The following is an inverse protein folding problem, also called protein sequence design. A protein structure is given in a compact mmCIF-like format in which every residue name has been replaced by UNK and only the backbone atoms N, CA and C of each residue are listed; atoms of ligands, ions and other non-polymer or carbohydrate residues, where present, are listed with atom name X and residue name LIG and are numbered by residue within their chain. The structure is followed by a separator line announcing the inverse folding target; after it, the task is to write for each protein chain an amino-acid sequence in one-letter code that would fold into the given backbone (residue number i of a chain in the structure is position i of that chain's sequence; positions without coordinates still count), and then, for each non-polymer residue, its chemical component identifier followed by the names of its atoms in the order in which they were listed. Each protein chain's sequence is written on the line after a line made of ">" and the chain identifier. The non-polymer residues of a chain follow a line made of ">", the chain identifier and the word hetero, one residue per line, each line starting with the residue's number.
data_IF_749184646877
#
_entry.id   IF_749184646877
#
_cell.length_a   1.000
_cell.length_b   1.000
_cell.length_c   1.000
_cell.angle_alpha   90.00
_cell.angle_beta   90.00
_cell.angle_gamma   90.00
#
_symmetry.space_group_name_H-M   'P 1'
#
loop_
_entity.id
_entity.type
_entity.pdbx_description
1 polymer ?
#
# COMPACT_ATOMS: atom_id res chain seq x y z
N UNK A 1 -23.19 8.75 2.80
CA UNK A 1 -21.83 9.45 2.52
C UNK A 1 -21.72 10.59 1.32
N UNK A 2 -22.10 11.70 1.30
CA UNK A 2 -21.96 12.29 0.08
C UNK A 2 -20.37 12.29 -0.27
N UNK A 3 -20.42 11.11 -1.46
CA UNK A 3 -19.13 11.37 -2.61
C UNK A 3 -18.83 12.57 -3.47
N UNK A 4 -18.10 13.37 -3.20
CA UNK A 4 -17.46 14.70 -4.37
C UNK A 4 -17.21 14.26 -4.82
N UNK A 5 -17.52 14.05 -5.96
CA UNK A 5 -16.64 13.49 -7.15
C UNK A 5 -15.95 15.02 -7.93
N UNK A 6 -14.49 15.14 -7.00
CA UNK A 6 -13.65 16.26 -7.07
C UNK A 6 -12.74 15.54 -7.33
N UNK A 7 -11.47 16.56 -7.81
CA UNK A 7 -9.84 16.00 -7.97
C UNK A 7 -9.53 15.72 -6.77
N UNK A 8 -9.58 16.16 -5.33
CA UNK A 8 -8.74 15.57 -4.38
C UNK A 8 -9.29 13.63 -4.19
N UNK A 9 -10.94 13.65 -4.44
CA UNK A 9 -11.80 12.27 -4.07
C UNK A 9 -10.95 11.15 -5.62
N UNK A 10 -10.81 12.05 -6.87
CA UNK A 10 -9.86 11.50 -8.06
C UNK A 10 -9.12 10.92 -7.57
N UNK A 11 -7.92 11.98 -6.76
CA UNK A 11 -6.66 11.75 -6.22
C UNK A 11 -6.17 10.29 -5.81
N UNK A 12 -6.85 10.92 -4.20
CA UNK A 12 -7.38 9.82 -3.22
C UNK A 12 -7.47 8.25 -3.82
N UNK A 13 -8.67 7.91 -4.88
CA UNK A 13 -9.01 7.06 -5.30
C UNK A 13 -8.20 6.34 -6.40
N UNK A 14 -7.25 6.97 -7.40
CA UNK A 14 -6.50 6.90 -8.06
C UNK A 14 -5.19 6.55 -7.66
N UNK A 15 -5.04 7.24 -6.58
CA UNK A 15 -3.35 6.86 -5.98
C UNK A 15 -3.90 5.51 -4.56
N UNK A 16 -4.84 5.75 -3.60
CA UNK A 16 -5.21 4.72 -3.30
C UNK A 16 -5.54 3.31 -3.81
N UNK A 17 -6.42 3.13 -4.60
CA UNK A 17 -7.21 1.62 -5.18
C UNK A 17 -6.67 1.61 -6.58
N UNK A 18 -5.97 2.46 -6.98
CA UNK A 18 -4.40 2.45 -8.00
C UNK A 18 -3.57 1.59 -7.41
N UNK A 19 -2.89 1.51 -6.56
CA UNK A 19 -1.92 0.28 -5.43
C UNK A 19 -2.52 -1.11 -5.76
N UNK A 20 -3.57 -0.82 -5.39
CA UNK A 20 -4.09 -2.96 -5.52
C UNK A 20 -3.44 -3.42 -6.80
N UNK A 21 -3.57 -2.79 -8.27
CA UNK A 21 -3.09 -3.52 -9.33
C UNK A 21 -1.25 -3.56 -9.47
N UNK A 22 -1.14 -2.58 -8.81
CA UNK A 22 0.37 -2.50 -8.77
C UNK A 22 1.22 -3.57 -8.04
N UNK A 23 0.24 -3.61 -6.54
CA UNK A 23 0.84 -4.69 -5.76
C UNK A 23 0.67 -6.29 -6.36
N UNK A 24 -0.39 -6.11 -6.71
CA UNK A 24 -0.82 -7.29 -7.45
C UNK A 24 0.17 -8.26 -8.98
N UNK A 25 0.97 -6.93 -9.57
CA UNK A 25 1.58 -7.19 -10.63
C UNK A 25 3.00 -7.85 -9.94
N UNK A 26 3.54 -7.08 -9.01
CA UNK A 26 4.75 -7.53 -8.02
C UNK A 26 4.66 -9.27 -7.62
N UNK A 27 3.25 -9.22 -6.94
CA UNK A 27 2.94 -9.84 -6.21
C UNK A 27 3.27 -11.42 -7.48
N UNK A 28 2.59 -11.62 -8.52
CA UNK A 28 2.12 -12.35 -9.80
C UNK A 28 3.78 -12.24 -9.82
N UNK A 29 4.34 -11.40 -10.46
CA UNK A 29 5.77 -11.40 -11.30
C UNK A 29 6.64 -12.22 -10.36
N UNK A 30 7.13 -11.57 -8.84
CA UNK A 30 7.50 -12.60 -7.66
C UNK A 30 6.97 -14.11 -8.03
N UNK A 31 5.80 -14.07 -8.19
CA UNK A 31 5.15 -15.49 -7.77
C UNK A 31 5.98 -16.63 -8.42
N UNK A 32 5.79 -16.15 -9.92
CA UNK A 32 6.52 -16.86 -10.99
C UNK A 32 7.84 -16.63 -11.12
N UNK A 33 8.41 -15.97 -10.35
CA UNK A 33 10.16 -16.29 -10.70
C UNK A 33 10.51 -15.42 -11.29
N UNK A 34 10.26 -14.22 -11.55
CA UNK A 34 10.98 -12.76 -12.14
C UNK A 34 12.28 -12.83 -11.22
N UNK A 35 13.71 -12.16 -11.43
CA UNK A 35 14.30 -12.13 -11.00
C UNK A 35 15.08 -10.80 -10.81
N UNK A 36 15.14 -10.88 -9.48
CA UNK A 36 15.61 -9.52 -8.76
C UNK A 36 16.96 -9.29 -9.26
N UNK A 37 16.68 -7.38 -10.02
CA UNK A 37 18.08 -7.21 -10.30
C UNK A 37 19.25 -6.32 -9.58
N UNK A 38 18.84 -6.59 -8.56
CA UNK A 38 19.41 -5.48 -7.90
C UNK A 38 19.34 -3.89 -7.64
N UNK A 39 18.80 -3.30 -8.79
CA UNK A 39 18.64 -2.13 -8.98
C UNK A 39 17.16 -1.86 -8.77
N UNK A 40 15.90 -2.08 -7.83
CA UNK A 40 14.96 -1.61 -7.37
C UNK A 40 13.88 -2.02 -8.34
N UNK A 41 13.92 -3.46 -8.66
CA UNK A 41 12.65 -4.14 -8.89
C UNK A 41 12.93 -5.60 -9.63
N UNK A 42 12.24 -6.35 -10.59
CA UNK A 42 13.01 -7.53 -11.27
C UNK A 42 13.38 -7.30 -12.76
N UNK A 43 13.57 -8.38 -13.08
CA UNK A 43 13.97 -8.20 -14.79
C UNK A 43 12.96 -7.93 -16.14
N UNK A 44 11.14 -7.65 -15.17
CA UNK A 44 10.41 -6.90 -15.92
C UNK A 44 9.93 -8.48 -17.11
N UNK A 45 9.81 -9.37 -16.84
CA UNK A 45 9.60 -10.55 -17.62
C UNK A 45 7.87 -10.75 -17.69
N UNK A 46 7.30 -10.06 -17.14
CA UNK A 46 5.77 -10.50 -16.95
C UNK A 46 5.00 -9.44 -17.32
N UNK A 47 5.74 -7.93 -16.95
CA UNK A 47 5.07 -6.48 -17.07
C UNK A 47 5.82 -5.64 -17.59
N UNK A 48 6.85 -5.65 -17.88
CA UNK A 48 7.93 -5.07 -18.27
C UNK A 48 8.91 -4.27 -16.74
N UNK A 49 9.78 -3.97 -16.82
CA UNK A 49 10.86 -3.31 -15.61
C UNK A 49 10.21 -1.84 -14.94
N UNK A 50 9.04 -1.18 -15.65
CA UNK A 50 8.67 0.12 -15.07
C UNK A 50 7.68 -0.74 -13.83
N UNK A 51 6.12 -1.80 -14.80
CA UNK A 51 5.19 -1.99 -13.77
C UNK A 51 5.81 -3.14 -12.51
N UNK A 52 7.07 -3.79 -12.91
CA UNK A 52 7.42 -4.61 -12.12
C UNK A 52 8.71 -3.64 -11.16
N UNK A 53 9.33 -2.50 -10.92
CA UNK A 53 9.94 -1.61 -10.43
C UNK A 53 8.92 -1.11 -9.25
N UNK A 54 9.76 -0.76 -7.95
CA UNK A 54 9.06 0.38 -6.78
C UNK A 54 8.33 1.92 -7.26
N UNK A 55 8.63 2.26 -8.37
CA UNK A 55 7.99 2.90 -8.90
C UNK A 55 6.50 3.72 -9.49
N UNK A 56 5.85 2.79 -9.87
CA UNK A 56 4.49 2.58 -9.66
C UNK A 56 3.97 2.78 -7.97
N UNK A 57 4.19 1.84 -7.14
CA UNK A 57 4.17 2.37 -6.02
C UNK A 57 4.41 3.36 -5.22
N UNK A 58 5.42 3.93 -5.66
CA UNK A 58 5.57 5.48 -4.87
C UNK A 58 5.30 6.55 -5.73
N UNK A 59 4.81 6.26 -6.79
CA UNK A 59 4.07 7.09 -7.23
C UNK A 59 2.15 7.23 -6.92
N UNK A 60 1.75 6.03 -6.54
CA UNK A 60 0.66 6.15 -6.16
C UNK A 60 0.54 6.78 -4.70
N UNK A 61 1.29 6.20 -3.80
CA UNK A 61 1.60 6.37 -2.97
C UNK A 61 1.63 8.48 -2.55
N UNK A 62 2.66 8.28 -3.39
CA UNK A 62 2.44 9.93 -3.30
C UNK A 62 1.10 10.74 -4.40
N UNK A 63 0.62 10.30 -5.08
CA UNK A 63 -0.85 10.72 -5.45
C UNK A 63 -2.03 10.73 -4.80
N UNK A 64 -1.73 9.90 -3.47
CA UNK A 64 -2.66 9.27 -2.75
C UNK A 64 -2.03 10.74 -1.07
N UNK A 65 -1.49 11.09 -1.14
CA UNK A 65 -0.64 12.11 -0.46
C UNK A 65 -1.26 13.10 -0.70
N UNK A 66 -0.95 13.43 -1.58
CA UNK A 66 -1.17 15.12 -2.81
C UNK A 66 -2.22 15.21 -2.24
N UNK A 67 -3.46 14.57 -2.60
CA UNK A 67 -4.85 14.30 -2.49
C UNK A 67 -5.36 15.63 -1.17
N UNK A 68 -4.39 15.41 0.10
CA UNK A 68 -4.59 16.36 0.77
C UNK A 68 -4.37 17.67 0.87
N UNK A 69 -3.77 18.34 -0.37
CA UNK A 69 -3.58 19.66 -0.50
C UNK A 69 -4.41 19.97 -1.78
N UNK A 70 -5.30 19.22 -1.69
CA UNK A 70 -6.66 19.68 -3.04
C UNK A 70 -8.11 20.04 -2.38
N UNK A 71 -7.94 20.71 -1.01
CA UNK A 71 -9.05 21.06 -0.12
C UNK A 71 -9.63 22.34 -0.69
N UNK A 72 -10.92 22.68 -0.23
CA UNK A 72 -11.23 23.68 -0.83
C UNK A 72 -11.52 24.94 -0.46
N UNK A 73 -10.53 25.29 0.81
CA UNK A 73 -11.10 25.66 1.94
C UNK A 73 -9.24 26.36 1.88
N UNK A 74 -9.62 28.07 1.96
CA UNK A 74 -8.57 29.32 0.90
C UNK A 74 -7.36 29.55 2.14
N UNK A 75 -6.65 28.59 2.99
CA UNK A 75 -6.00 28.88 4.11
C UNK A 75 -4.39 28.56 3.50
N UNK A 76 -4.42 28.13 2.11
CA UNK A 76 -3.33 27.85 1.95
C UNK A 76 -2.85 26.40 2.61
N UNK A 77 -1.54 25.41 2.41
CA UNK A 77 -1.01 24.24 3.32
C UNK A 77 -0.54 24.31 4.91
N UNK A 78 -1.32 23.65 5.67
CA UNK A 78 -1.14 23.58 6.92
C UNK A 78 -0.21 22.23 6.90
N UNK A 79 0.77 22.88 8.30
CA UNK A 79 1.68 21.27 8.86
C UNK A 79 1.28 20.23 8.42
N UNK A 80 -0.17 19.58 8.80
CA UNK A 80 -0.66 18.21 8.42
C UNK A 80 -0.77 17.67 7.37
N UNK A 81 -0.68 18.23 6.20
CA UNK A 81 -1.17 17.85 5.14
C UNK A 81 0.68 17.43 3.95
N UNK A 82 1.58 18.17 4.53
CA UNK A 82 3.22 17.65 4.35
C UNK A 82 3.30 16.97 5.37
N UNK A 83 2.80 16.43 6.56
CA UNK A 83 2.72 15.22 7.34
C UNK A 83 2.32 13.91 6.59
N UNK A 84 0.76 14.35 5.69
CA UNK A 84 0.55 13.09 5.19
C UNK A 84 1.45 12.88 4.04
N UNK A 85 1.66 13.78 3.44
CA UNK A 85 2.41 13.61 2.32
C UNK A 85 3.94 12.89 2.74
N UNK A 86 4.45 13.37 3.51
CA UNK A 86 5.63 12.40 4.09
C UNK A 86 5.28 11.24 4.58
N UNK A 87 4.41 11.37 5.30
CA UNK A 87 3.86 10.02 5.50
C UNK A 87 3.59 8.52 4.74
N UNK A 88 3.05 9.36 3.43
CA UNK A 88 2.61 8.25 2.17
C UNK A 88 4.15 8.03 1.48
N UNK A 89 4.96 9.09 1.25
CA UNK A 89 6.01 8.74 0.71
C UNK A 89 7.04 7.72 1.17
N UNK A 90 7.35 7.67 2.52
CA UNK A 90 7.86 7.13 3.69
C UNK A 90 7.30 5.73 3.43
N UNK A 91 5.80 5.51 3.79
CA UNK A 91 4.92 4.16 3.14
C UNK A 91 5.27 3.26 1.79
N UNK A 92 5.49 4.34 0.54
CA UNK A 92 5.80 3.75 -0.70
C UNK A 92 7.31 3.33 -0.35
N UNK A 93 8.40 3.71 0.21
CA UNK A 93 9.74 3.20 0.46
C UNK A 93 9.91 2.41 1.21
N UNK A 94 9.11 2.08 2.16
CA UNK A 94 9.29 1.38 3.22
C UNK A 94 8.79 -0.08 2.08
N UNK A 95 7.37 0.06 1.69
CA UNK A 95 6.98 -1.02 1.49
C UNK A 95 7.92 -1.67 0.10
N UNK A 96 7.46 -0.45 -0.75
CA UNK A 96 8.67 -1.25 -2.12
C UNK A 96 9.45 -1.26 -2.36
N UNK A 97 10.67 -0.39 -1.52
CA UNK A 97 11.98 -0.74 -1.46
C UNK A 97 12.10 -2.05 -0.06
N UNK A 98 11.94 -1.63 1.18
CA UNK A 98 12.77 -2.07 2.34
C UNK A 98 11.73 -3.88 2.24
N UNK A 99 10.59 -3.93 2.20
CA UNK A 99 9.84 -4.93 2.50
C UNK A 99 10.03 -5.55 0.94
N UNK A 100 10.10 -5.07 0.21
CA UNK A 100 10.17 -5.93 -1.35
C UNK A 100 11.47 -6.82 -1.67
N UNK A 101 12.34 -5.88 -1.28
CA UNK A 101 13.92 -6.24 -0.89
C UNK A 101 14.11 -7.15 -0.21
N UNK A 102 13.43 -7.46 1.05
CA UNK A 102 13.65 -8.65 1.86
C UNK A 102 13.07 -9.96 1.16
N UNK A 103 11.93 -9.48 0.65
CA UNK A 103 10.91 -10.97 0.02
C UNK A 103 12.17 -11.55 -0.83
N UNK A 104 12.26 -10.79 -1.89
CA UNK A 104 13.60 -10.96 -2.86
C UNK A 104 14.10 -11.75 -2.46
N UNK A 105 15.03 -11.21 -1.27
CA UNK A 105 16.20 -12.29 -0.61
C UNK A 105 16.39 -12.76 0.46
N UNK A 106 14.84 -13.42 0.46
CA UNK A 106 14.38 -14.27 1.38
C UNK A 106 14.34 -14.01 2.90
N UNK A 107 14.28 -12.73 3.32
CA UNK A 107 14.67 -12.21 3.92
C UNK A 107 13.47 -12.15 5.17
N UNK A 108 13.04 -12.69 6.35
CA UNK A 108 12.48 -13.05 6.58
C UNK A 108 12.57 -11.61 8.01
N UNK A 109 14.02 -11.78 8.70
CA UNK A 109 14.03 -10.95 9.74
C UNK A 109 14.03 -9.37 9.39
N UNK A 110 14.18 -9.13 8.27
CA UNK A 110 14.25 -7.70 7.50
C UNK A 110 12.66 -7.76 7.14
N UNK A 111 11.69 -8.58 6.49
CA UNK A 111 10.28 -8.43 6.37
C UNK A 111 9.75 -8.16 7.69
N UNK A 112 10.28 -8.77 8.68
CA UNK A 112 9.19 -8.58 9.98
C UNK A 112 9.45 -7.42 10.26
N UNK A 113 10.80 -6.65 10.62
CA UNK A 113 11.31 -4.96 11.03
C UNK A 113 10.58 -3.87 10.11
N UNK A 114 10.67 -4.10 8.75
CA UNK A 114 9.85 -3.20 7.81
C UNK A 114 8.35 -3.26 8.10
N UNK A 115 8.10 -4.61 7.93
CA UNK A 115 6.29 -4.45 7.68
C UNK A 115 5.95 -4.07 9.41
N UNK A 116 6.97 -3.75 10.40
CA UNK A 116 6.30 -3.05 11.98
C UNK A 116 6.51 -1.63 11.83
N UNK A 117 7.20 -1.20 10.75
CA UNK A 117 7.44 0.30 10.64
C UNK A 117 6.06 0.78 9.37
N UNK A 118 6.12 -0.23 8.69
CA UNK A 118 4.68 0.35 7.77
C UNK A 118 3.17 0.47 8.15
N UNK A 119 3.22 -0.65 9.30
CA UNK A 119 1.84 -0.66 10.63
C UNK A 119 1.84 0.55 11.04
N UNK A 120 2.99 1.03 11.99
CA UNK A 120 2.94 2.24 12.56
C UNK A 120 2.86 3.28 11.48
N UNK A 121 3.54 3.62 10.07
CA UNK A 121 2.81 4.78 9.47
C UNK A 121 1.86 4.07 9.06
N UNK A 122 0.70 3.47 8.63
CA UNK A 122 -0.28 3.16 8.65
C UNK A 122 -1.35 3.79 9.54
N UNK A 123 -1.08 3.37 10.91
CA UNK A 123 -1.80 3.76 11.85
C UNK A 123 -1.80 5.57 11.80
N UNK A 124 -0.82 6.08 11.77
CA UNK A 124 0.05 7.54 11.86
C UNK A 124 -0.80 8.22 10.95
N UNK A 125 -1.02 7.68 9.57
CA UNK A 125 -1.50 8.19 8.08
C UNK A 125 -3.02 8.40 8.74
N UNK A 126 -3.61 7.11 9.11
CA UNK A 126 -5.38 6.73 9.54
C UNK A 126 -5.63 8.01 11.03
N UNK A 127 -4.71 8.16 11.52
CA UNK A 127 -5.04 9.11 12.44
C UNK A 127 -5.09 10.42 12.20
N UNK A 128 -3.94 10.85 11.41
CA UNK A 128 -3.47 12.32 10.62
C UNK A 128 -4.75 12.86 9.37
N UNK A 129 -5.29 11.83 9.19
CA UNK A 129 -6.12 11.80 8.27
C UNK A 129 -7.79 12.07 8.98
N UNK A 130 -7.75 11.49 10.03
CA UNK A 130 -9.27 11.53 10.74
C UNK A 130 -9.32 12.22 11.39
N UNK A 131 -8.65 12.92 12.56
CA UNK A 131 -7.87 13.40 13.73
C UNK A 131 -9.02 14.61 13.42
N UNK A 132 -9.59 15.74 12.26
CA UNK A 132 -10.60 16.78 12.39
C UNK A 132 -12.26 16.46 12.38
N UNK A 133 -12.39 15.00 12.09
CA UNK A 133 -13.64 14.35 11.78
C UNK A 133 -13.98 12.93 12.15
N UNK A 134 -14.62 13.05 13.12
CA UNK A 134 -15.35 11.74 13.50
C UNK A 134 -15.45 10.54 12.42
N UNK A 135 -16.61 11.09 11.23
CA UNK A 135 -16.40 9.98 9.94
C UNK A 135 -15.19 10.14 9.71
N UNK A 136 -14.54 10.80 9.42
CA UNK A 136 -13.32 10.34 8.79
C UNK A 136 -12.36 9.43 9.56
N UNK A 137 -12.37 9.34 10.50
CA UNK A 137 -11.44 8.42 11.89
C UNK A 137 -12.21 7.08 11.61
N UNK A 138 -13.84 7.38 11.30
CA UNK A 138 -14.28 5.85 11.87
C UNK A 138 -13.87 5.20 10.12
N UNK A 139 -13.63 5.99 9.56
CA UNK A 139 -13.11 5.35 8.03
C UNK A 139 -12.02 5.02 7.99
N UNK A 140 -10.90 6.14 8.25
CA UNK A 140 -9.57 5.73 8.00
C UNK A 140 -9.41 4.75 8.94
N UNK A 141 -9.33 4.13 10.27
CA UNK A 141 -9.12 3.54 11.05
C UNK A 141 -9.16 2.11 10.67
N UNK A 142 -10.26 1.51 10.33
CA UNK A 142 -10.92 0.62 9.94
C UNK A 142 -10.18 -0.02 8.21
N UNK A 143 -10.22 1.30 7.35
CA UNK A 143 -9.53 1.28 6.26
C UNK A 143 -8.03 0.84 6.71
N UNK A 144 -7.36 1.43 7.37
CA UNK A 144 -6.19 0.84 7.44
C UNK A 144 -5.98 -0.64 8.08
N UNK A 145 -7.32 -0.79 9.13
CA UNK A 145 -6.87 -2.61 9.33
C UNK A 145 -7.20 -3.54 8.55
N UNK A 146 -7.98 -3.03 7.57
CA UNK A 146 -8.31 -3.70 6.73
C UNK A 146 -7.21 -4.07 5.55
N UNK A 147 -6.61 -2.97 5.19
CA UNK A 147 -5.51 -2.74 4.68
C UNK A 147 -4.15 -3.80 5.34
N UNK A 148 -3.86 -3.40 6.09
CA UNK A 148 -3.24 -4.48 7.12
C UNK A 148 -3.43 -6.38 7.24
N UNK A 149 -4.37 -6.03 7.20
CA UNK A 149 -5.31 -7.75 7.50
C UNK A 149 -4.95 -8.17 6.40
N UNK A 150 -5.65 -7.91 4.98
CA UNK A 150 -5.57 -7.97 3.57
C UNK A 150 -4.46 -8.25 2.84
N UNK A 151 -3.39 -7.65 3.94
CA UNK A 151 -1.59 -7.90 2.91
C UNK A 151 -1.34 -9.18 3.78
N UNK A 152 -1.91 -9.01 5.19
CA UNK A 152 -1.24 -9.96 6.10
C UNK A 152 -1.61 -11.64 5.29
N UNK A 153 -3.08 -11.37 5.22
CA UNK A 153 -3.73 -12.74 4.40
C UNK A 153 -3.03 -13.23 3.13
N UNK A 154 -2.84 -12.18 2.24
CA UNK A 154 -2.50 -12.61 0.69
C UNK A 154 -1.07 -12.87 0.96
N UNK A 155 -0.11 -12.65 2.05
CA UNK A 155 1.36 -13.54 1.86
C UNK A 155 0.99 -14.23 2.78
N UNK A 156 0.35 -15.03 3.49
CA UNK A 156 0.14 -16.56 4.08
C UNK A 156 -0.33 -17.12 3.02
N UNK A 157 -1.01 -16.76 2.33
CA UNK A 157 -1.84 -17.33 0.82
C UNK A 157 -0.86 -17.49 -0.25
N UNK A 158 0.10 -16.80 -0.53
CA UNK A 158 0.96 -17.03 -1.97
C UNK A 158 1.45 -17.91 -1.91
N UNK A 159 2.25 -18.01 -3.06
CA UNK A 159 2.90 -19.30 -3.75
C UNK A 159 4.67 -18.88 -3.26
N UNK A 160 5.09 -17.60 -3.13
CA UNK A 160 5.80 -17.04 -2.87
C UNK A 160 6.09 -16.00 -1.89
N UNK A 161 4.89 -16.31 -0.84
CA UNK A 161 4.50 -15.40 0.51
C UNK A 161 5.53 -15.85 1.32
N UNK A 162 4.73 -15.96 2.98
CA UNK A 162 5.04 -16.29 3.80
C UNK A 162 6.12 -17.76 4.14
N UNK A 163 5.51 -18.45 3.43
CA UNK A 163 6.34 -19.53 3.55
C UNK A 163 7.63 -19.73 2.97
N UNK A 164 7.51 -19.33 1.45
CA UNK A 164 8.52 -19.71 0.49
C UNK A 164 9.49 -18.58 1.33
N UNK A 165 9.61 -17.52 2.60
CA UNK A 165 10.46 -16.89 3.31
C UNK A 165 10.92 -17.45 4.51
N UNK A 166 9.97 -18.13 5.08
CA UNK A 166 10.10 -19.37 6.08
C UNK A 166 10.65 -20.58 6.04
N UNK A 167 10.79 -21.00 4.40
CA UNK A 167 11.10 -22.31 4.14
C UNK A 167 11.77 -22.06 3.19
N UNK A 168 13.29 -21.05 3.04
CA UNK A 168 14.24 -21.12 2.66
C UNK A 168 14.03 -20.94 0.74
N UNK A 169 13.09 -20.69 0.56
CA UNK A 169 12.68 -19.91 -1.10
C UNK A 169 11.80 -21.36 -1.48
N UNK A 170 11.73 -22.49 -0.31
CA UNK A 170 10.56 -23.64 -0.92
C UNK A 170 9.16 -23.10 -1.48
N UNK A 171 8.44 -23.48 -2.46
CA UNK A 171 7.23 -22.59 -2.67
C UNK A 171 6.18 -23.35 -1.84
N UNK A 172 4.72 -22.59 -1.35
CA UNK A 172 4.18 -22.77 -0.82
C UNK A 172 3.17 -24.28 -1.44
N UNK A 173 2.99 -25.32 -1.04
CA UNK A 173 2.65 -26.74 -1.28
C UNK A 173 0.69 -25.93 -1.51
N UNK A 174 0.34 -25.55 -0.82
CA UNK A 174 -1.59 -24.93 -1.03
C UNK A 174 -1.30 -23.69 -0.63
N UNK A 175 -0.92 -23.11 -2.22
CA UNK A 175 -1.40 -21.26 -2.09
C UNK A 175 -3.11 -21.36 -2.61
N UNK A 176 -3.72 -20.26 -2.07
CA UNK A 176 -5.02 -19.87 -2.30
C UNK A 176 -5.02 -18.83 -3.10
N UNK A 177 -5.58 -19.54 -4.49
CA UNK A 177 -5.41 -18.37 -6.01
C UNK A 177 -6.32 -17.50 -5.29
N UNK A 178 -7.46 -17.58 -5.09
CA UNK A 178 -8.51 -16.20 -4.48
C UNK A 178 -8.50 -16.16 -2.84
N UNK A 179 -7.71 -15.57 -2.30
CA UNK A 179 -7.38 -15.14 -1.14
C UNK A 179 -8.61 -13.90 -0.87
N UNK A 180 -9.25 -13.76 0.65
CA UNK A 180 -10.12 -12.88 0.78
C UNK A 180 -9.09 -11.80 1.34
N UNK A 181 -7.36 -12.28 1.56
CA UNK A 181 -6.48 -10.65 1.36
C UNK A 181 -7.01 -9.86 0.52
N UNK A 182 -6.98 -9.94 -0.93
CA UNK A 182 -7.44 -9.12 -1.79
C UNK A 182 -8.90 -8.48 -1.51
N UNK A 183 -10.23 -8.87 -1.18
CA UNK A 183 -11.37 -8.63 -0.54
C UNK A 183 -10.59 -7.64 0.65
N UNK A 184 -10.46 -7.46 1.40
CA UNK A 184 -9.96 -6.45 2.85
C UNK A 184 -8.92 -5.45 2.19
N UNK A 185 -7.87 -5.97 1.15
CA UNK A 185 -7.29 -4.65 0.94
C UNK A 185 -7.34 -3.71 0.38
N UNK A 186 -8.43 -4.11 -0.91
CA UNK A 186 -9.58 -2.82 -1.94
C UNK A 186 -10.40 -2.44 -1.66
N UNK A 187 -11.35 -2.90 -0.30
CA UNK A 187 -12.35 -2.51 0.89
C UNK A 187 -11.35 -1.68 1.88
N UNK A 188 -10.05 -1.95 2.32
CA UNK A 188 -9.75 -0.80 3.15
C UNK A 188 -9.31 0.44 2.39
N UNK A 189 -8.68 -0.24 0.91
CA UNK A 189 -8.34 1.34 -0.07
C UNK A 189 -9.64 1.88 -0.17
N UNK A 190 -10.58 1.69 -0.50
CA UNK A 190 -11.71 2.26 -1.03
C UNK A 190 -11.96 3.22 0.72
N UNK A 191 -12.30 2.51 1.59
CA UNK A 191 -12.17 3.29 2.83
C UNK A 191 -11.50 4.66 3.70
N UNK A 192 -10.30 3.99 3.28
CA UNK A 192 -9.50 5.13 3.67
C UNK A 192 -9.40 6.56 2.50
N UNK A 193 -9.57 5.79 1.48
CA UNK A 193 -9.95 6.74 0.21
C UNK A 193 -11.15 7.41 0.35
N UNK A 194 -12.42 7.69 0.59
CA UNK A 194 -13.28 7.92 1.21
C UNK A 194 -13.53 9.06 2.61
N UNK A 195 -12.14 8.39 3.66
CA UNK A 195 -11.54 9.07 4.49
C UNK A 195 -10.93 10.55 4.22
N UNK A 196 -9.75 10.64 3.04
CA UNK A 196 -9.23 11.15 2.48
C UNK A 196 -9.34 12.07 1.72
N UNK A 197 -10.89 12.03 1.24
CA UNK A 197 -11.87 12.76 0.33
C UNK A 197 -13.06 13.59 0.68
N UNK A 198 -13.10 13.54 2.44
CA UNK A 198 -13.57 14.28 3.49
C UNK A 198 -13.37 15.15 4.11
N UNK A 199 -14.05 16.84 3.75
CA UNK A 199 -13.12 18.06 4.00
C UNK A 199 -12.28 17.65 5.59
N UNK A 200 -11.31 18.01 5.34
CA UNK A 200 -10.17 17.76 6.23
C UNK A 200 -9.61 19.05 7.22
#
# INVERSE_FOLDING_TARGET
>A
LPIYLNARTFCAFLGGTGMVPVVMFLDYAHDHGAEYTGSYGTDGRFFGKFLESPIPFLLAWALFGSASFLNLESDGPSARQYTILANCILQGIVAGIFIQTALYKVDMAGKNRWSVVFVLLFLALAINIGIKGGLALALSLPGAFLIILGQKTIFGDRIRGDFFMEHNGATNPNPIVYSYGELFFMTGWISISLAMSLPM
#
